data_IF_000999600007
#
_entry.id   IF_000999600007
#
_cell.length_a   1.000
_cell.length_b   1.000
_cell.length_c   1.000
_cell.angle_alpha   90.00
_cell.angle_beta   90.00
_cell.angle_gamma   90.00
#
_symmetry.space_group_name_H-M   'P 1'
#
loop_
_entity.id
_entity.type
_entity.pdbx_description
1 polymer ?
#
# COMPACT_ATOMS: atom_id res chain seq x y z
N UNK A 1 -16.76 -11.84 12.80
CA UNK A 1 -17.17 -11.17 11.88
C UNK A 1 -17.27 -11.57 10.59
N UNK A 2 -17.88 -11.17 9.64
CA UNK A 2 -18.31 -11.57 8.76
C UNK A 2 -18.68 -10.20 7.75
N UNK A 3 -17.97 -9.90 6.20
CA UNK A 3 -18.55 -9.36 5.16
C UNK A 3 -18.59 -9.92 4.08
N UNK A 4 -19.28 -9.14 3.25
CA UNK A 4 -20.16 -9.75 1.93
C UNK A 4 -18.97 -9.62 0.55
N UNK A 5 -18.61 -8.44 0.54
CA UNK A 5 -18.13 -8.01 -0.58
C UNK A 5 -16.80 -7.19 -0.20
N UNK A 6 -16.36 -6.70 0.90
CA UNK A 6 -14.79 -6.61 1.02
C UNK A 6 -14.43 -7.26 2.20
N UNK A 7 -12.78 -6.83 2.29
CA UNK A 7 -12.27 -7.81 3.62
C UNK A 7 -12.60 -6.42 4.27
N UNK A 8 -12.19 -7.07 5.39
CA UNK A 8 -12.54 -6.17 6.71
C UNK A 8 -10.68 -6.23 7.28
N UNK A 9 -10.52 -5.34 7.42
CA UNK A 9 -8.26 -5.18 7.69
C UNK A 9 -8.40 -4.07 8.68
N UNK A 10 -7.10 -4.60 9.45
CA UNK A 10 -6.94 -3.25 10.91
C UNK A 10 -5.41 -3.65 10.79
N UNK A 11 -5.08 -1.91 10.57
CA UNK A 11 -3.59 -1.77 10.55
C UNK A 11 -2.65 -2.29 11.82
N UNK A 12 -1.13 -2.73 11.16
CA UNK A 12 -0.60 -3.52 12.08
C UNK A 12 0.27 -2.05 13.09
N UNK A 13 0.33 -2.16 13.88
CA UNK A 13 0.88 -0.82 15.06
C UNK A 13 -0.40 0.12 14.77
N UNK A 14 0.24 1.12 15.02
CA UNK A 14 -0.49 2.49 14.65
C UNK A 14 -1.12 3.14 12.92
N UNK A 15 -1.99 3.63 13.33
CA UNK A 15 -2.83 4.11 11.89
C UNK A 15 -1.68 4.95 10.92
N UNK A 16 -0.69 5.95 12.01
CA UNK A 16 0.68 6.24 10.97
C UNK A 16 1.88 6.48 11.86
N UNK A 17 2.74 6.38 10.91
CA UNK A 17 3.60 6.17 11.15
C UNK A 17 5.50 7.50 11.43
N UNK A 18 4.20 8.50 12.03
CA UNK A 18 4.93 9.66 12.18
C UNK A 18 5.01 10.36 13.21
N UNK A 19 6.03 9.10 13.72
CA UNK A 19 6.39 8.87 15.19
C UNK A 19 8.17 8.71 15.26
N UNK A 20 8.71 9.19 15.77
CA UNK A 20 10.38 9.19 16.03
C UNK A 20 10.82 8.35 17.49
N UNK A 21 10.96 7.39 17.89
CA UNK A 21 11.51 7.52 19.26
C UNK A 21 13.36 7.52 19.39
N UNK A 22 13.49 8.83 20.24
CA UNK A 22 14.60 8.96 20.85
C UNK A 22 15.23 8.91 22.43
N UNK A 23 15.38 7.86 22.83
CA UNK A 23 15.64 7.22 23.86
C UNK A 23 14.22 6.55 24.04
N UNK A 24 13.66 7.44 25.28
CA UNK A 24 12.45 7.46 26.50
C UNK A 24 11.52 8.49 25.98
N UNK A 25 11.44 9.14 24.94
CA UNK A 25 11.08 10.12 24.20
C UNK A 25 10.25 9.61 22.85
N UNK A 26 8.83 10.20 21.83
CA UNK A 26 8.55 9.52 21.44
C UNK A 26 8.41 11.48 20.70
N UNK A 27 8.66 11.77 19.34
CA UNK A 27 9.01 12.95 18.92
C UNK A 27 8.07 13.01 17.67
N UNK A 28 6.67 13.74 17.77
CA UNK A 28 6.12 13.48 16.21
C UNK A 28 6.75 14.61 15.21
N UNK A 29 7.30 13.73 14.32
CA UNK A 29 7.83 14.05 13.54
C UNK A 29 7.20 14.89 11.93
N UNK A 30 5.95 14.68 12.03
CA UNK A 30 5.12 15.38 11.47
C UNK A 30 3.22 15.17 11.68
N UNK A 31 3.11 16.22 12.28
CA UNK A 31 1.39 16.60 12.53
C UNK A 31 0.75 16.53 11.66
N UNK A 32 0.68 16.58 10.28
CA UNK A 32 -0.41 16.54 9.28
C UNK A 32 -1.26 15.73 8.85
N UNK A 33 -2.34 15.20 9.48
CA UNK A 33 -3.22 14.00 9.31
C UNK A 33 -3.38 13.65 7.82
N UNK A 34 -3.07 14.82 7.00
CA UNK A 34 -3.49 14.35 5.19
C UNK A 34 -2.40 14.21 4.77
N UNK A 35 -0.82 13.74 5.55
CA UNK A 35 0.06 13.89 4.55
C UNK A 35 -0.03 12.20 4.41
N UNK A 36 0.08 11.56 3.26
CA UNK A 36 -0.21 10.03 3.01
C UNK A 36 1.06 9.64 3.20
N UNK A 37 2.50 9.46 3.20
CA UNK A 37 3.45 9.24 3.54
C UNK A 37 3.55 8.98 5.07
N UNK A 38 3.12 9.56 5.62
CA UNK A 38 3.08 8.80 7.34
C UNK A 38 2.22 7.97 7.41
N UNK A 39 0.90 7.64 6.57
CA UNK A 39 -0.12 7.20 6.83
C UNK A 39 0.53 5.02 6.51
N UNK A 40 0.52 4.59 7.78
CA UNK A 40 0.39 3.22 7.53
C UNK A 40 0.02 2.35 6.45
N UNK A 41 0.43 1.42 5.77
CA UNK A 41 -0.11 0.48 4.83
C UNK A 41 -0.07 -1.14 5.05
N UNK A 42 0.89 -1.45 5.98
CA UNK A 42 0.53 -2.67 6.45
C UNK A 42 -0.75 -2.92 7.49
N UNK A 43 -1.35 -4.03 7.05
CA UNK A 43 -2.81 -4.49 7.72
C UNK A 43 -2.83 -6.04 7.75
N UNK A 44 -3.42 -6.18 9.22
CA UNK A 44 -4.13 -7.51 8.85
C UNK A 44 -5.24 -7.83 8.60
N UNK A 45 -5.88 -8.85 8.09
CA UNK A 45 -6.91 -9.16 7.38
C UNK A 45 -7.53 -10.05 8.78
N UNK A 46 -8.46 -9.53 9.13
CA UNK A 46 -10.02 -10.13 9.98
C UNK A 46 -10.42 -10.66 9.57
N UNK A 47 -10.88 -9.82 8.32
CA UNK A 47 -12.15 -10.97 7.98
C UNK A 47 -12.28 -10.87 6.11
N UNK A 48 -12.66 -12.15 5.58
CA UNK A 48 -12.47 -11.90 4.48
C UNK A 48 -13.92 -12.46 3.24
N UNK A 49 -14.28 -11.44 2.39
CA UNK A 49 -15.86 -11.51 1.88
C UNK A 49 -15.97 -12.66 1.47
N UNK A 50 -17.15 -12.85 1.57
CA UNK A 50 -18.15 -14.14 1.57
C UNK A 50 -18.91 -14.36 -0.07
N UNK A 51 -19.01 -13.32 -0.94
CA UNK A 51 -19.03 -13.34 -2.15
C UNK A 51 -18.35 -13.75 -3.11
N UNK A 52 -17.64 -13.81 -3.31
CA UNK A 52 -16.43 -14.73 -3.80
C UNK A 52 -15.12 -15.31 -2.68
N UNK A 53 -14.70 -16.19 -3.67
CA UNK A 53 -13.08 -17.06 -3.15
C UNK A 53 -12.21 -16.03 -3.43
N UNK A 54 -10.98 -15.92 -2.73
CA UNK A 54 -9.96 -15.21 -2.49
C UNK A 54 -8.32 -16.36 -2.17
N UNK A 55 -7.53 -15.54 -2.51
CA UNK A 55 -6.07 -16.13 -2.04
C UNK A 55 -5.99 -16.09 -0.93
N UNK A 56 -6.18 -14.96 -0.28
CA UNK A 56 -6.29 -14.32 0.97
C UNK A 56 -6.99 -14.58 1.87
N UNK A 57 -6.26 -14.94 2.97
CA UNK A 57 -7.04 -15.89 4.12
C UNK A 57 -7.26 -15.11 5.54
N UNK A 58 -8.15 -14.77 6.55
CA UNK A 58 -8.13 -13.74 7.76
C UNK A 58 -6.48 -14.58 8.59
N UNK A 59 -5.85 -13.29 8.79
CA UNK A 59 -4.82 -13.66 9.51
C UNK A 59 -3.49 -13.03 8.62
N UNK A 60 -3.75 -13.24 7.44
CA UNK A 60 -2.60 -12.28 6.35
C UNK A 60 -2.23 -11.36 6.59
N UNK A 61 -1.01 -10.98 6.04
CA UNK A 61 -0.45 -9.34 6.77
C UNK A 61 -0.51 -8.85 5.22
N UNK A 62 -0.96 -8.01 5.00
CA UNK A 62 -1.12 -7.03 3.53
C UNK A 62 -0.54 -6.04 3.21
N UNK A 63 -0.16 -5.59 2.19
CA UNK A 63 0.32 -4.16 1.92
C UNK A 63 -1.14 -3.29 1.03
N UNK A 64 -1.60 -2.55 1.77
CA UNK A 64 -3.04 -1.96 1.84
C UNK A 64 -2.85 -0.29 0.76
N UNK A 65 -3.88 0.23 0.17
CA UNK A 65 -4.21 1.39 -0.22
C UNK A 65 -4.22 2.34 1.07
N UNK A 66 -3.29 3.84 1.16
CA UNK A 66 -3.12 4.28 2.44
C UNK A 66 -4.43 5.09 2.61
N UNK A 67 -5.66 5.41 1.51
CA UNK A 67 -6.74 5.98 1.90
C UNK A 67 -7.74 5.46 2.94
N UNK A 68 -7.33 4.08 3.35
CA UNK A 68 -7.78 2.80 4.00
C UNK A 68 -7.97 3.44 5.51
N UNK A 69 -6.93 4.29 5.84
CA UNK A 69 -6.07 4.55 7.61
C UNK A 69 -6.25 5.88 7.63
N UNK A 70 -5.80 6.86 6.53
CA UNK A 70 -5.96 8.12 5.93
C UNK A 70 -7.17 8.97 7.04
N UNK A 71 -6.97 10.08 7.73
CA UNK A 71 -7.68 11.04 8.27
C UNK A 71 -7.94 11.99 7.36
N UNK A 72 -9.23 12.71 7.33
CA UNK A 72 -9.12 14.32 7.04
C UNK A 72 -9.70 15.01 7.44
N UNK A 73 -9.65 16.51 7.36
CA UNK A 73 -9.71 17.28 7.99
C UNK A 73 -11.62 17.63 7.57
N UNK A 74 -12.98 17.93 8.36
CA UNK A 74 -13.78 18.27 7.67
C UNK A 74 -14.02 20.06 7.32
N UNK A 75 -14.82 20.46 6.95
CA UNK A 75 -15.15 21.90 6.64
C UNK A 75 -14.83 22.83 7.56
N UNK A 76 -14.91 22.01 8.96
CA UNK A 76 -14.97 22.66 10.59
C UNK A 76 -13.70 22.60 11.25
N UNK A 77 -12.56 22.06 9.99
CA UNK A 77 -11.02 21.49 10.56
C UNK A 77 -11.05 20.45 12.11
N UNK A 78 -12.59 19.41 11.92
CA UNK A 78 -12.37 18.48 12.81
C UNK A 78 -11.92 17.44 12.04
N UNK A 79 -10.68 16.39 12.83
CA UNK A 79 -10.82 15.24 12.33
C UNK A 79 -11.59 14.19 12.22
N UNK A 80 -11.92 13.72 11.13
CA UNK A 80 -13.21 12.67 10.28
C UNK A 80 -11.37 11.28 9.87
N UNK A 81 -12.80 10.30 10.07
CA UNK A 81 -12.03 9.13 9.80
C UNK A 81 -12.58 8.74 7.97
N UNK A 82 -11.53 7.73 7.24
CA UNK A 82 -12.07 7.66 5.79
C UNK A 82 -13.42 7.13 5.83
N UNK A 83 -13.94 7.54 4.34
CA UNK A 83 -15.56 6.74 4.33
C UNK A 83 -15.50 4.97 4.43
N UNK A 84 -14.17 4.09 4.63
CA UNK A 84 -13.74 3.00 4.01
C UNK A 84 -13.66 2.67 5.69
N UNK A 85 -13.91 3.67 7.09
CA UNK A 85 -13.51 2.95 8.59
C UNK A 85 -14.94 2.06 9.05
N UNK A 86 -14.77 1.26 9.83
CA UNK A 86 -16.07 0.46 10.80
C UNK A 86 -15.92 0.91 12.19
N UNK A 87 -15.10 0.37 12.71
CA UNK A 87 -15.01 0.53 14.14
C UNK A 87 -13.42 0.10 14.55
N UNK A 88 -13.32 0.80 15.74
CA UNK A 88 -11.68 -0.01 16.20
C UNK A 88 -10.66 -0.07 15.51
N UNK A 89 -10.44 0.79 14.89
CA UNK A 89 -9.53 0.71 13.63
C UNK A 89 -9.36 -0.10 12.54
N UNK A 90 -10.52 -0.49 12.47
CA UNK A 90 -11.09 -1.55 11.39
C UNK A 90 -11.23 -0.31 10.10
N UNK A 91 -11.21 -0.67 8.68
CA UNK A 91 -11.40 -0.47 7.73
C UNK A 91 -12.06 -1.69 6.54
N UNK A 92 -12.83 -1.13 6.11
CA UNK A 92 -13.17 -1.71 4.50
C UNK A 92 -12.47 -2.07 3.40
N UNK A 93 -11.74 -2.92 2.93
CA UNK A 93 -10.81 -2.68 1.97
C UNK A 93 -11.64 -3.57 0.52
N UNK A 94 -11.84 -3.04 -0.37
CA UNK A 94 -11.64 -3.71 -1.80
C UNK A 94 -10.63 -4.70 -2.05
N UNK A 95 -10.64 -5.77 -3.45
CA UNK A 95 -9.68 -6.38 -3.57
C UNK A 95 -8.51 -5.07 -4.23
N UNK A 96 -9.04 -4.84 -4.99
CA UNK A 96 -8.16 -3.28 -5.95
C UNK A 96 -7.47 -2.18 -5.13
N UNK A 97 -7.80 -2.35 -3.40
CA UNK A 97 -7.29 -1.66 -2.73
C UNK A 97 -6.15 -2.76 -1.30
N UNK A 98 -5.98 -4.28 -2.27
CA UNK A 98 -5.39 -4.57 -1.58
C UNK A 98 -3.80 -5.36 -2.02
N UNK A 99 -2.55 -4.50 -2.11
CA UNK A 99 -1.57 -5.03 -3.22
C UNK A 99 -0.58 -6.12 -3.10
N UNK A 100 -0.25 -6.54 -1.89
CA UNK A 100 0.96 -7.45 -1.81
C UNK A 100 0.39 -7.97 -0.63
N UNK A 101 0.91 -9.21 -0.20
CA UNK A 101 0.63 -9.83 0.67
C UNK A 101 1.47 -10.41 1.62
N UNK A 102 2.28 -10.83 2.54
CA UNK A 102 3.17 -11.35 3.27
C UNK A 102 3.28 -12.77 3.14
N UNK A 103 4.22 -13.25 2.70
CA UNK A 103 4.35 -14.46 3.13
C UNK A 103 5.95 -14.73 3.71
N UNK A 104 6.43 -16.22 4.41
CA UNK A 104 7.12 -16.29 5.43
C UNK A 104 8.63 -15.42 5.72
N UNK A 105 9.33 -15.15 4.23
CA UNK A 105 10.30 -14.75 4.12
C UNK A 105 10.53 -13.38 3.11
N UNK A 106 9.45 -13.09 2.65
CA UNK A 106 9.10 -12.06 1.01
C UNK A 106 7.71 -11.39 1.36
N UNK A 107 7.97 -10.74 0.29
CA UNK A 107 6.39 -9.80 -0.19
C UNK A 107 5.96 -10.74 -1.41
N UNK A 108 4.78 -11.07 -1.68
CA UNK A 108 3.78 -11.29 -3.06
C UNK A 108 3.20 -10.49 -3.15
N UNK A 109 3.05 -10.11 -4.78
CA UNK A 109 1.91 -9.20 -5.52
C UNK A 109 0.90 -9.97 -5.33
N UNK A 110 -0.23 -9.31 -5.20
CA UNK A 110 -1.77 -9.71 -5.62
C UNK A 110 -1.57 -9.86 -7.26
N UNK A 111 -2.61 -10.58 -7.80
CA UNK A 111 -2.78 -10.98 -9.50
C UNK A 111 -2.59 -9.93 -10.62
N UNK A 112 -3.31 -8.64 -10.54
CA UNK A 112 -3.29 -7.16 -10.64
C UNK A 112 -2.22 -6.35 -10.84
N UNK A 113 -1.37 -6.21 -9.68
CA UNK A 113 0.11 -5.56 -9.26
C UNK A 113 1.35 -6.15 -9.91
N UNK A 114 2.24 -5.30 -9.94
CA UNK A 114 3.75 -5.50 -9.98
C UNK A 114 3.77 -4.51 -9.38
N UNK A 115 5.36 -3.91 -8.82
CA UNK A 115 6.30 -3.24 -8.52
C UNK A 115 7.37 -3.07 -9.16
N UNK A 116 7.83 -1.79 -9.79
CA UNK A 116 8.91 -1.58 -10.31
C UNK A 116 9.57 -0.35 -9.38
N UNK A 117 11.19 -0.49 -9.57
CA UNK A 117 11.86 0.22 -9.40
C UNK A 117 12.18 1.46 -9.98
N UNK A 118 11.89 2.81 -9.98
CA UNK A 118 11.91 3.86 -10.58
C UNK A 118 13.61 3.63 -11.43
N UNK A 119 13.78 3.73 -12.86
CA UNK A 119 15.02 3.93 -13.18
C UNK A 119 15.50 5.41 -13.37
N UNK A 120 16.75 5.80 -13.03
CA UNK A 120 17.09 7.21 -12.62
C UNK A 120 17.95 7.02 -13.99
N UNK A 121 17.73 8.69 -14.17
CA UNK A 121 18.83 9.24 -15.87
C UNK A 121 19.54 9.65 -15.06
N UNK A 122 20.78 9.12 -14.72
CA UNK A 122 22.52 10.52 -14.41
C UNK A 122 22.38 11.12 -16.06
N UNK A 123 22.32 12.46 -16.00
CA UNK A 123 22.75 13.41 -16.33
C UNK A 123 23.54 14.32 -15.82
N UNK A 124 24.32 14.64 -16.97
CA UNK A 124 25.72 15.15 -16.50
C UNK A 124 25.98 16.44 -15.45
N UNK A 125 24.26 17.15 -15.24
CA UNK A 125 24.03 18.46 -14.96
C UNK A 125 23.78 18.01 -13.01
N UNK A 126 24.21 16.94 -12.59
CA UNK A 126 23.73 16.36 -11.30
C UNK A 126 22.13 16.58 -10.90
N UNK A 127 21.20 16.31 -11.47
CA UNK A 127 19.96 16.51 -11.61
C UNK A 127 19.47 15.20 -11.93
N UNK A 128 19.27 14.24 -10.71
CA UNK A 128 18.38 13.23 -11.60
C UNK A 128 17.52 12.96 -11.73
N UNK A 129 16.95 12.98 -13.02
CA UNK A 129 15.27 12.56 -13.16
C UNK A 129 15.03 11.68 -13.60
N UNK A 130 13.64 11.32 -12.97
CA UNK A 130 13.31 9.83 -13.28
C UNK A 130 12.85 9.43 -14.51
N UNK A 131 13.33 8.61 -15.15
CA UNK A 131 12.53 7.95 -16.70
C UNK A 131 11.51 8.00 -16.63
N UNK A 132 9.99 8.47 -17.07
CA UNK A 132 8.40 8.44 -17.42
C UNK A 132 8.25 6.93 -17.86
N UNK A 133 7.52 6.07 -17.40
CA UNK A 133 7.00 5.18 -17.57
C UNK A 133 7.60 3.85 -17.95
N UNK A 134 8.74 3.96 -17.39
CA UNK A 134 9.80 3.10 -17.77
C UNK A 134 10.49 2.24 -15.89
N UNK A 135 10.43 0.96 -15.80
CA UNK A 135 10.60 0.66 -14.46
C UNK A 135 11.68 -0.81 -14.65
N UNK A 136 12.19 -0.92 -13.22
CA UNK A 136 12.53 -2.25 -12.93
C UNK A 136 11.94 -3.13 -12.03
N UNK A 137 11.21 -4.50 -12.72
CA UNK A 137 10.29 -5.18 -11.97
C UNK A 137 11.18 -5.97 -10.63
N UNK A 138 10.70 -5.27 -9.46
CA UNK A 138 11.18 -5.43 -8.05
C UNK A 138 10.11 -7.08 -7.95
N UNK A 139 9.12 -6.79 -7.36
CA UNK A 139 8.03 -8.01 -6.81
C UNK A 139 7.33 -8.01 -8.49
N UNK A 140 7.28 -9.43 -9.08
CA UNK A 140 6.06 -9.62 -10.13
C UNK A 140 4.77 -10.37 -9.80
N UNK A 141 4.22 -10.63 -10.75
CA UNK A 141 2.84 -11.40 -10.71
C UNK A 141 2.72 -13.06 -11.73
N UNK A 142 2.27 -13.57 -11.28
CA UNK A 142 1.66 -14.63 -12.70
C UNK A 142 1.38 -14.40 -13.70
N UNK A 143 1.23 -13.08 -13.97
CA UNK A 143 0.23 -12.70 -15.33
C UNK A 143 1.62 -12.20 -16.22
N UNK A 144 3.28 -11.30 -15.81
CA UNK A 144 3.96 -11.42 -16.11
C UNK A 144 5.08 -12.27 -16.04
N UNK A 145 4.87 -13.54 -15.41
CA UNK A 145 5.36 -14.80 -15.52
C UNK A 145 4.85 -15.38 -16.75
N UNK A 146 3.50 -15.41 -17.02
CA UNK A 146 3.02 -16.33 -18.28
C UNK A 146 3.83 -15.16 -19.58
N UNK A 147 3.66 -14.19 -19.34
CA UNK A 147 4.97 -13.64 -20.45
C UNK A 147 6.66 -13.65 -20.26
N UNK A 148 7.08 -14.58 -19.92
CA UNK A 148 8.22 -14.77 -19.74
C UNK A 148 8.73 -13.39 -18.88
N UNK A 149 8.52 -12.80 -18.11
CA UNK A 149 9.02 -11.38 -17.54
C UNK A 149 9.24 -11.57 -15.86
N UNK A 150 10.46 -11.41 -15.71
CA UNK A 150 11.31 -11.52 -14.14
C UNK A 150 11.53 -10.18 -13.38
N UNK A 151 11.54 -10.83 -11.81
CA UNK A 151 11.93 -9.58 -11.24
C UNK A 151 13.64 -9.22 -11.55
N UNK A 152 13.79 -8.16 -11.79
CA UNK A 152 14.82 -7.52 -12.61
C UNK A 152 14.81 -6.69 -14.32
N UNK A 153 13.80 -7.37 -14.70
CA UNK A 153 13.75 -7.17 -16.38
C UNK A 153 13.36 -6.02 -15.99
N UNK A 154 13.64 -5.10 -17.41
CA UNK A 154 13.12 -3.45 -17.53
C UNK A 154 11.90 -3.67 -18.09
N UNK A 155 11.15 -2.54 -17.90
CA UNK A 155 9.49 -2.91 -18.23
C UNK A 155 8.92 -1.46 -18.60
N UNK A 156 8.56 -1.43 -19.97
CA UNK A 156 7.68 0.01 -19.94
C UNK A 156 5.87 -0.11 -19.88
N UNK A 157 5.46 0.96 -19.12
CA UNK A 157 3.94 0.69 -18.93
C UNK A 157 3.06 2.06 -19.44
N UNK A 158 2.16 1.69 -19.55
CA UNK A 158 1.30 3.53 -20.11
C UNK A 158 1.34 4.12 -18.93
N UNK A 159 1.25 5.57 -19.42
CA UNK A 159 1.50 6.69 -18.58
C UNK A 159 0.09 6.46 -17.89
N UNK A 160 0.18 7.17 -16.77
CA UNK A 160 -1.46 7.65 -15.49
C UNK A 160 -1.27 5.70 -15.15
N UNK A 161 -0.33 4.54 -15.23
CA UNK A 161 -1.21 3.65 -14.66
C UNK A 161 -0.01 3.48 -13.40
N UNK A 162 0.90 4.38 -13.08
CA UNK A 162 2.16 4.19 -11.80
C UNK A 162 1.14 4.45 -10.88
N UNK A 163 1.61 3.75 -9.24
CA UNK A 163 1.19 5.00 -8.63
C UNK A 163 2.47 4.47 -7.45
N UNK A 164 2.83 5.57 -6.92
CA UNK A 164 4.07 6.29 -6.24
C UNK A 164 3.79 5.50 -4.93
N UNK A 165 4.62 4.57 -4.42
CA UNK A 165 4.31 3.44 -3.49
C UNK A 165 5.92 3.96 -2.52
N UNK A 166 5.76 5.15 -1.55
CA UNK A 166 6.69 5.64 -0.66
C UNK A 166 6.84 4.64 0.49
#
# INVERSE_FOLDING_TARGET
MNSIHQFIVKPIGERYNNEITIGDKKLIVNSSISDHKFVNREAEIVATPLAYKTKLKKGDIVIVHHNLFRRYYDLKGKSVNSTKFFKDDMCFASIDQVYMKKSENSWETLDNYCFVKPVVDKDDSNLSKLKKCIGIVKYNNSALEALKISNGDLVGFKKNREFEFL
#
